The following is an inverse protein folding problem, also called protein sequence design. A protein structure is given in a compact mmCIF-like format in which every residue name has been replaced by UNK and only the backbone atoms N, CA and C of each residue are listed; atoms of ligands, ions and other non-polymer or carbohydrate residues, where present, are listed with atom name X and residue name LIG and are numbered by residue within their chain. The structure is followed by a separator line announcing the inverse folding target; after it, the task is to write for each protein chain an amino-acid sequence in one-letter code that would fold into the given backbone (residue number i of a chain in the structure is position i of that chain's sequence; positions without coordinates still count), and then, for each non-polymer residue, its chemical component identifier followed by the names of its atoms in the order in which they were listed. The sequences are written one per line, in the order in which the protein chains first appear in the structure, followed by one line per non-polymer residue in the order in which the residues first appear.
data_IF_460742077031
#
_entry.id   IF_460742077031
#
_cell.length_a   1.000
_cell.length_b   1.000
_cell.length_c   1.000
_cell.angle_alpha   90.00
_cell.angle_beta   90.00
_cell.angle_gamma   90.00
#
_symmetry.space_group_name_H-M   'P 1'
#
loop_
_entity.id
_entity.type
_entity.pdbx_description
1 polymer ?
#
# COMPACT_ATOMS: atom_id res chain seq x y z
N UNK A 1 -22.85 45.25 -38.73
CA UNK A 1 -21.59 46.22 -38.97
C UNK A 1 -20.56 45.88 -39.00
N UNK A 2 -19.75 45.48 -40.28
CA UNK A 2 -18.73 45.82 -39.95
C UNK A 2 -18.10 46.23 -41.08
N UNK A 3 -16.80 46.98 -41.63
CA UNK A 3 -15.89 46.39 -41.80
C UNK A 3 -14.40 47.04 -40.95
N UNK A 4 -13.39 46.42 -40.87
CA UNK A 4 -12.25 45.44 -41.85
C UNK A 4 -11.15 47.05 -42.69
N UNK A 5 -10.09 46.45 -42.53
CA UNK A 5 -8.86 47.09 -43.47
C UNK A 5 -7.73 48.06 -42.45
N UNK A 6 -6.43 47.28 -41.87
CA UNK A 6 -5.22 47.40 -43.16
C UNK A 6 -4.73 48.79 -42.87
N UNK A 7 -3.60 49.17 -43.33
CA UNK A 7 -2.29 48.38 -43.41
C UNK A 7 -0.57 48.79 -42.66
N UNK A 8 -0.21 48.61 -41.87
CA UNK A 8 1.60 48.54 -42.13
C UNK A 8 2.46 48.76 -41.19
N UNK A 9 3.58 48.04 -41.46
CA UNK A 9 4.81 47.46 -42.14
C UNK A 9 5.61 47.08 -41.09
N UNK A 10 7.02 46.58 -42.00
CA UNK A 10 7.91 45.90 -41.94
C UNK A 10 8.88 46.54 -43.34
N UNK A 11 10.62 45.95 -42.71
CA UNK A 11 11.10 45.57 -41.17
C UNK A 11 12.88 45.73 -41.50
N UNK A 12 13.33 44.87 -40.70
CA UNK A 12 14.94 44.76 -40.90
C UNK A 12 15.29 43.11 -40.67
N UNK A 13 16.59 42.54 -41.05
CA UNK A 13 16.70 41.66 -40.85
C UNK A 13 17.63 41.42 -39.63
N UNK A 14 17.92 40.08 -38.94
CA UNK A 14 18.18 38.50 -39.77
C UNK A 14 19.74 38.53 -39.94
N UNK A 15 19.62 37.54 -38.61
CA UNK A 15 20.82 36.82 -38.52
C UNK A 15 21.14 35.50 -37.89
N UNK A 16 20.82 34.23 -38.78
CA UNK A 16 21.18 33.03 -37.67
C UNK A 16 22.77 32.44 -37.90
N UNK A 17 22.90 31.94 -36.84
CA UNK A 17 23.97 30.68 -36.91
C UNK A 17 24.49 29.96 -35.50
N UNK A 18 23.55 28.72 -34.90
CA UNK A 18 23.94 27.20 -35.14
C UNK A 18 25.11 27.25 -34.03
N UNK A 19 24.52 26.27 -32.72
CA UNK A 19 24.82 25.29 -32.62
C UNK A 19 26.18 25.22 -31.90
N UNK A 20 26.02 24.45 -30.49
CA UNK A 20 26.69 23.24 -30.00
C UNK A 20 26.43 22.27 -28.66
N UNK A 21 25.86 21.38 -28.87
CA UNK A 21 25.65 20.58 -27.39
C UNK A 21 26.98 20.51 -26.30
N UNK A 22 26.65 20.27 -25.39
CA UNK A 22 27.20 19.83 -23.94
C UNK A 22 26.48 19.78 -23.13
N UNK A 23 26.12 18.77 -22.37
CA UNK A 23 25.66 18.12 -20.99
C UNK A 23 26.67 18.49 -20.23
N UNK A 24 26.65 19.16 -19.14
CA UNK A 24 27.15 18.71 -17.64
C UNK A 24 26.78 18.50 -16.56
N UNK A 25 27.29 17.68 -16.35
CA UNK A 25 26.54 16.93 -14.97
C UNK A 25 27.47 17.58 -13.93
N UNK A 26 27.16 18.46 -12.94
CA UNK A 26 28.02 18.94 -11.75
C UNK A 26 27.48 17.87 -10.59
N UNK A 27 27.73 16.99 -9.72
CA UNK A 27 28.04 16.57 -8.76
C UNK A 27 28.36 17.33 -7.37
N UNK A 28 27.45 17.75 -6.63
CA UNK A 28 27.95 18.79 -5.36
C UNK A 28 27.91 17.12 -4.44
N UNK A 29 29.33 17.17 -4.20
CA UNK A 29 30.12 16.58 -3.13
C UNK A 29 29.55 17.48 -1.75
N UNK A 30 29.21 17.29 -0.75
CA UNK A 30 29.58 17.60 0.54
C UNK A 30 29.74 17.22 1.75
N UNK A 31 30.98 17.02 2.39
CA UNK A 31 31.37 16.33 3.22
C UNK A 31 30.72 16.48 4.37
N UNK A 32 30.51 15.45 5.21
CA UNK A 32 30.78 15.43 6.87
C UNK A 32 31.01 16.19 7.39
N UNK A 33 30.28 16.87 8.36
CA UNK A 33 30.69 17.20 9.86
C UNK A 33 29.73 16.29 10.70
N UNK A 34 30.62 15.92 11.71
CA UNK A 34 29.82 14.95 12.51
C UNK A 34 28.97 15.92 13.41
N UNK A 35 27.76 15.52 14.14
CA UNK A 35 26.94 16.12 15.64
C UNK A 35 26.48 14.57 15.93
N UNK A 36 26.55 14.37 16.87
CA UNK A 36 25.93 13.39 17.82
C UNK A 36 24.64 13.51 18.10
N UNK A 37 24.08 13.22 17.49
CA UNK A 37 22.25 13.43 18.12
C UNK A 37 21.95 12.25 17.77
N UNK A 38 21.53 11.78 18.93
CA UNK A 38 20.88 9.65 18.98
C UNK A 38 19.93 9.51 17.99
N UNK A 39 20.15 8.54 16.58
CA UNK A 39 19.42 8.00 15.63
C UNK A 39 17.76 7.19 16.46
N UNK A 40 16.99 8.24 16.32
CA UNK A 40 15.78 7.73 16.15
C UNK A 40 15.72 6.87 15.57
N UNK A 41 16.32 6.15 15.17
CA UNK A 41 15.77 5.05 14.47
C UNK A 41 14.97 4.89 13.41
N UNK A 42 14.67 5.27 12.30
CA UNK A 42 13.29 5.19 11.80
C UNK A 42 13.01 3.81 11.70
N UNK A 43 11.47 3.89 12.14
CA UNK A 43 11.13 2.58 11.83
C UNK A 43 11.28 2.09 10.36
N UNK A 44 12.00 1.71 9.77
CA UNK A 44 11.52 1.13 8.22
C UNK A 44 11.35 -0.43 8.66
N UNK A 45 9.70 -0.17 8.77
CA UNK A 45 9.15 -1.60 8.28
C UNK A 45 9.43 -2.73 7.65
N UNK A 46 10.24 -2.37 6.66
CA UNK A 46 11.02 -3.54 5.80
C UNK A 46 12.29 -4.79 6.75
N UNK A 47 12.77 -3.90 8.45
CA UNK A 47 13.66 -4.47 9.15
C UNK A 47 12.46 -4.89 10.10
N UNK A 48 12.65 -6.41 10.79
CA UNK A 48 11.83 -6.63 11.32
C UNK A 48 12.31 -6.37 13.35
N UNK A 49 13.65 -5.23 13.25
CA UNK A 49 14.53 -4.83 14.14
C UNK A 49 13.48 -4.20 15.11
N UNK A 50 12.26 -3.54 14.28
CA UNK A 50 11.14 -2.24 15.10
C UNK A 50 10.46 -3.01 15.35
N UNK A 51 9.74 -4.63 15.58
CA UNK A 51 8.49 -5.08 15.63
C UNK A 51 8.64 -5.37 17.36
N UNK A 52 7.63 -5.79 18.21
CA UNK A 52 7.53 -5.96 19.59
C UNK A 52 8.14 -7.51 20.02
N UNK A 53 8.61 -8.63 19.00
CA UNK A 53 8.86 -9.65 19.25
C UNK A 53 10.63 -9.27 19.40
N UNK A 54 11.33 -8.76 18.50
CA UNK A 54 12.84 -8.54 18.43
C UNK A 54 13.63 -8.13 19.90
N UNK A 55 13.18 -7.83 20.85
CA UNK A 55 13.26 -7.73 22.56
C UNK A 55 13.12 -9.72 22.92
N UNK A 56 12.40 -10.34 22.17
CA UNK A 56 12.09 -11.49 22.85
C UNK A 56 12.78 -12.73 22.30
N UNK A 57 13.27 -12.47 20.73
CA UNK A 57 14.45 -13.01 20.14
C UNK A 57 15.51 -12.68 20.24
N UNK A 58 15.53 -11.61 21.07
CA UNK A 58 17.24 -11.07 20.83
C UNK A 58 18.03 -12.02 21.01
N UNK A 59 18.23 -13.13 22.09
CA UNK A 59 18.87 -13.72 22.76
C UNK A 59 19.02 -15.36 21.22
N UNK A 60 18.27 -15.21 20.83
CA UNK A 60 18.22 -16.04 19.59
C UNK A 60 19.80 -15.72 18.46
N UNK A 61 20.40 -17.05 18.23
CA UNK A 61 20.91 -17.10 16.43
C UNK A 61 20.66 -16.42 15.09
N UNK A 62 21.74 -15.81 14.68
CA UNK A 62 21.14 -14.86 13.45
C UNK A 62 20.89 -15.98 12.25
N UNK A 63 20.74 -17.34 12.23
CA UNK A 63 20.21 -18.17 11.63
C UNK A 63 18.38 -18.58 11.94
N UNK A 64 18.29 -18.99 13.11
CA UNK A 64 16.80 -19.10 14.22
C UNK A 64 16.11 -17.51 13.80
N UNK A 65 16.72 -16.61 13.99
CA UNK A 65 16.15 -14.89 13.61
C UNK A 65 16.04 -14.96 11.70
N UNK A 66 16.70 -15.45 11.01
CA UNK A 66 16.56 -15.44 9.94
C UNK A 66 14.89 -16.54 9.24
N UNK A 67 15.27 -17.78 10.06
CA UNK A 67 14.18 -18.33 9.82
C UNK A 67 12.72 -18.11 9.81
N UNK A 68 12.75 -17.39 11.56
CA UNK A 68 11.44 -16.99 11.81
C UNK A 68 10.78 -15.28 10.74
N UNK A 69 11.92 -14.83 10.79
CA UNK A 69 11.81 -14.16 9.52
C UNK A 69 10.94 -14.23 7.90
N UNK A 70 11.43 -15.03 7.88
CA UNK A 70 10.59 -16.28 6.50
C UNK A 70 9.20 -16.58 6.68
N UNK A 71 8.76 -16.26 7.93
CA UNK A 71 7.17 -16.51 8.32
C UNK A 71 6.47 -16.33 7.71
N UNK A 72 6.89 -14.33 7.54
CA UNK A 72 6.08 -13.16 6.74
C UNK A 72 6.57 -13.00 5.29
N UNK A 73 5.37 -13.58 4.06
CA UNK A 73 5.87 -13.09 2.44
C UNK A 73 5.74 -11.40 2.69
N UNK A 74 7.33 -10.81 1.96
CA UNK A 74 7.60 -9.62 1.85
C UNK A 74 6.17 -9.11 1.44
N UNK A 75 5.17 -9.20 0.38
CA UNK A 75 3.94 -8.71 0.00
C UNK A 75 3.18 -8.31 1.42
N UNK A 76 3.22 -9.53 2.59
CA UNK A 76 2.28 -9.27 3.55
C UNK A 76 3.22 -8.10 4.42
N UNK A 77 4.64 -8.02 4.03
CA UNK A 77 4.87 -6.94 4.78
C UNK A 77 4.94 -5.41 4.44
N UNK A 78 5.11 -5.75 3.31
CA UNK A 78 4.71 -4.24 2.52
C UNK A 78 3.29 -3.72 3.05
N UNK A 79 2.20 -4.29 2.97
CA UNK A 79 1.13 -4.05 3.31
C UNK A 79 0.72 -3.85 4.46
N UNK A 80 2.01 -4.34 5.62
CA UNK A 80 1.34 -3.84 6.87
C UNK A 80 2.72 -3.03 7.43
N UNK A 81 3.27 -2.13 6.56
CA UNK A 81 4.08 -1.38 6.57
C UNK A 81 3.64 0.37 6.62
N UNK A 82 2.16 0.35 6.02
CA UNK A 82 1.54 1.64 6.38
C UNK A 82 0.65 1.54 7.49
N UNK A 83 0.14 0.73 7.92
CA UNK A 83 -1.26 0.28 8.86
C UNK A 83 0.01 0.60 10.20
N UNK A 84 0.82 0.26 10.28
CA UNK A 84 2.08 0.08 11.60
C UNK A 84 2.60 1.77 11.54
N UNK A 85 2.86 2.13 10.38
CA UNK A 85 3.80 3.56 10.69
C UNK A 85 2.05 4.92 11.16
N UNK A 86 1.22 4.46 10.97
CA UNK A 86 -0.05 5.24 11.57
C UNK A 86 -0.14 5.08 12.95
N UNK A 87 -0.15 3.66 13.28
CA UNK A 87 -0.16 3.28 14.71
C UNK A 87 0.70 3.79 15.88
N UNK A 88 1.98 4.09 15.10
CA UNK A 88 2.95 4.63 15.71
C UNK A 88 3.25 5.86 15.83
N UNK A 89 2.68 6.83 14.54
CA UNK A 89 2.53 8.28 14.98
C UNK A 89 1.32 8.56 15.85
N UNK A 90 0.21 8.08 15.90
CA UNK A 90 -1.01 8.11 16.92
C UNK A 90 -0.23 7.94 18.17
N UNK A 91 0.42 6.52 18.42
CA UNK A 91 1.12 6.15 19.70
C UNK A 91 2.14 7.84 20.63
N UNK A 92 2.76 8.20 19.73
CA UNK A 92 3.58 9.01 19.92
C UNK A 92 2.95 10.44 20.27
N UNK A 93 1.79 10.79 19.57
CA UNK A 93 1.08 11.85 19.96
C UNK A 93 0.28 11.63 21.46
N UNK A 94 0.04 10.30 21.53
CA UNK A 94 -0.94 9.88 22.61
C UNK A 94 -0.06 9.74 24.05
N UNK A 95 1.35 9.42 24.09
CA UNK A 95 2.30 8.88 24.65
C UNK A 95 2.36 7.76 25.16
N UNK A 96 2.02 6.88 23.88
CA UNK A 96 1.27 5.14 24.13
C UNK A 96 2.60 4.44 23.77
N UNK A 97 2.90 3.57 24.76
CA UNK A 97 4.07 2.77 24.56
C UNK A 97 3.64 2.01 23.24
N UNK A 98 3.94 2.28 21.94
CA UNK A 98 3.48 1.77 20.72
C UNK A 98 3.87 0.02 20.35
N UNK A 99 4.75 -0.36 21.36
CA UNK A 99 5.04 -2.07 21.45
C UNK A 99 4.52 -2.83 22.04
N UNK A 100 4.27 -2.12 23.25
CA UNK A 100 2.46 -3.09 24.61
C UNK A 100 1.92 -2.00 24.87
N UNK A 101 1.00 -1.64 24.13
CA UNK A 101 -0.31 -1.02 24.41
C UNK A 101 -1.08 -1.72 25.13
N UNK A 102 -2.22 -1.45 25.99
CA UNK A 102 -3.30 -1.89 26.74
C UNK A 102 -4.41 -2.29 25.64
N UNK A 103 -5.75 -3.08 25.45
CA UNK A 103 -6.14 -2.96 24.88
C UNK A 103 -7.44 -2.16 24.28
N UNK A 104 -7.88 -1.18 25.19
CA UNK A 104 -8.18 0.25 25.25
C UNK A 104 -7.61 0.77 23.84
N UNK A 105 -6.25 1.71 24.62
CA UNK A 105 -5.18 2.34 23.40
C UNK A 105 -5.76 1.59 21.98
N UNK A 106 -5.91 0.59 21.75
CA UNK A 106 -6.10 -0.29 20.18
C UNK A 106 -7.69 -0.06 19.91
N UNK A 107 -8.68 0.04 21.22
CA UNK A 107 -9.98 -0.06 20.44
C UNK A 107 -10.25 1.60 20.32
N UNK A 108 -9.61 2.36 20.79
CA UNK A 108 -9.47 3.99 20.65
C UNK A 108 -9.21 4.05 19.29
N UNK A 109 -8.12 3.64 19.17
CA UNK A 109 -7.09 3.92 17.74
C UNK A 109 -8.11 3.43 16.69
N UNK A 110 -8.78 1.82 17.09
CA UNK A 110 -9.64 1.22 15.44
C UNK A 110 -10.98 2.12 15.70
N UNK A 111 -11.65 2.92 16.64
CA UNK A 111 -12.96 3.99 16.76
C UNK A 111 -12.30 5.44 15.63
N UNK A 112 -10.89 5.59 16.22
CA UNK A 112 -10.82 6.64 15.92
C UNK A 112 -10.48 6.67 13.79
N UNK A 113 -10.17 5.27 13.47
CA UNK A 113 -10.01 4.85 11.93
C UNK A 113 -11.33 5.05 11.08
N UNK A 114 -12.11 4.75 12.16
CA UNK A 114 -13.59 4.97 11.81
C UNK A 114 -14.21 6.40 11.49
N UNK A 115 -14.19 7.08 12.56
CA UNK A 115 -14.82 8.06 13.06
C UNK A 115 -14.12 9.41 12.01
N UNK A 116 -12.86 9.44 12.43
CA UNK A 116 -12.16 10.48 11.53
C UNK A 116 -11.59 10.47 10.24
N UNK A 117 -11.11 9.15 10.19
CA UNK A 117 -10.43 8.81 8.90
C UNK A 117 -11.71 7.72 7.38
N UNK A 118 -12.77 7.38 8.45
CA UNK A 118 -13.95 6.95 7.92
C UNK A 118 -13.35 6.04 7.06
N UNK A 119 -12.79 4.77 7.39
CA UNK A 119 -11.82 3.76 6.82
C UNK A 119 -13.59 2.53 6.76
N UNK A 120 -12.67 1.78 5.40
CA UNK A 120 -13.66 1.05 5.15
C UNK A 120 -13.72 -0.26 6.22
N UNK A 121 -14.35 -0.92 6.78
CA UNK A 121 -14.52 -1.71 8.22
C UNK A 121 -13.36 -2.78 7.46
N UNK A 122 -12.54 -3.76 6.60
CA UNK A 122 -11.78 -4.68 6.20
C UNK A 122 -10.23 -3.91 6.12
N UNK A 123 -10.32 -2.31 6.21
CA UNK A 123 -9.16 -1.59 6.06
C UNK A 123 -8.82 -1.49 7.73
N UNK A 124 -10.05 -1.48 8.28
CA UNK A 124 -9.73 -1.40 10.02
C UNK A 124 -9.08 -2.82 10.50
N UNK A 125 -9.77 -3.64 10.24
CA UNK A 125 -9.53 -5.07 10.75
C UNK A 125 -7.63 -5.54 9.40
N UNK A 126 -7.71 -5.13 8.37
CA UNK A 126 -5.90 -4.52 8.33
C UNK A 126 -5.36 -3.84 9.63
N UNK A 127 -5.42 -3.06 9.79
CA UNK A 127 -4.99 -2.50 10.94
C UNK A 127 -4.48 -3.20 12.00
N UNK A 128 -5.91 -3.44 12.64
CA UNK A 128 -5.96 -4.70 13.66
C UNK A 128 -4.92 -5.82 14.00
N UNK A 129 -5.13 -6.23 12.18
CA UNK A 129 -3.89 -7.68 12.02
C UNK A 129 -2.49 -7.28 11.91
N UNK A 130 -2.01 -6.25 11.27
CA UNK A 130 -0.98 -5.57 11.63
C UNK A 130 -0.17 -4.73 12.63
N UNK A 131 -1.17 -4.28 14.00
CA UNK A 131 -0.40 -3.65 15.23
C UNK A 131 -0.56 -5.32 15.86
N UNK A 132 -1.64 -6.55 16.07
CA UNK A 132 -1.52 -7.39 16.30
C UNK A 132 0.05 -8.19 16.24
N UNK A 133 0.10 -8.37 14.99
CA UNK A 133 1.69 -8.73 14.38
C UNK A 133 3.10 -7.94 14.97
N UNK A 134 2.74 -6.74 14.98
CA UNK A 134 3.75 -5.78 15.33
C UNK A 134 3.44 -6.10 16.49
N UNK A 135 2.76 -6.00 17.17
CA UNK A 135 2.65 -5.76 19.04
C UNK A 135 3.19 -7.42 19.97
N UNK A 136 3.70 -8.41 19.10
CA UNK A 136 3.46 -9.67 19.34
C UNK A 136 3.92 -10.12 20.75
N UNK A 137 4.69 -9.66 21.72
CA UNK A 137 4.39 -9.66 23.08
C UNK A 137 3.65 -9.77 23.54
N UNK A 138 2.76 -9.50 23.61
CA UNK A 138 1.18 -8.81 24.13
C UNK A 138 -0.06 -9.63 23.51
N UNK A 139 0.13 -10.29 22.32
CA UNK A 139 -0.85 -10.90 21.37
C UNK A 139 -1.89 -11.24 21.74
N UNK A 140 -2.13 -12.35 22.30
CA UNK A 140 -3.02 -13.49 22.78
C UNK A 140 -4.22 -12.03 23.80
N UNK A 141 -3.97 -10.96 24.40
CA UNK A 141 -4.44 -10.20 25.09
C UNK A 141 -5.31 -9.48 24.16
N UNK A 142 -4.73 -8.74 23.54
CA UNK A 142 -5.14 -7.63 22.13
C UNK A 142 -5.99 -8.03 21.68
N UNK A 143 -6.01 -9.20 21.11
CA UNK A 143 -7.09 -9.98 19.96
C UNK A 143 -8.27 -10.29 20.80
N UNK A 144 -8.09 -10.84 22.11
CA UNK A 144 -9.20 -11.09 22.80
C UNK A 144 -10.07 -10.00 23.57
N UNK A 145 -9.38 -8.85 23.45
CA UNK A 145 -9.96 -7.97 24.22
C UNK A 145 -11.28 -7.60 23.99
N UNK A 146 -12.00 -7.15 25.18
CA UNK A 146 -13.63 -7.00 25.28
C UNK A 146 -13.76 -5.84 24.39
N UNK A 147 -13.02 -4.39 24.62
CA UNK A 147 -12.79 -3.43 23.94
C UNK A 147 -12.96 -3.57 22.59
N UNK A 148 -12.05 -4.17 22.16
CA UNK A 148 -11.33 -4.10 20.84
C UNK A 148 -12.36 -4.94 19.69
N UNK A 149 -12.82 -6.01 20.70
CA UNK A 149 -13.97 -6.89 19.68
C UNK A 149 -15.53 -6.17 19.67
N UNK A 150 -16.12 -5.37 20.51
CA UNK A 150 -16.85 -4.82 20.58
C UNK A 150 -16.72 -3.40 19.81
N UNK A 151 -15.88 -2.94 19.83
CA UNK A 151 -15.49 -1.39 18.98
C UNK A 151 -15.70 -2.16 17.28
N UNK A 152 -14.97 -3.23 17.18
CA UNK A 152 -15.16 -3.81 15.87
C UNK A 152 -16.52 -4.38 15.52
N UNK A 153 -17.75 -4.93 16.45
CA UNK A 153 -18.85 -5.31 16.33
C UNK A 153 -19.59 -3.87 16.38
N UNK A 154 -19.80 -2.64 16.46
CA UNK A 154 -20.39 -1.60 16.64
C UNK A 154 -19.74 -0.85 15.35
N UNK A 155 -18.52 -1.09 14.64
CA UNK A 155 -18.30 -0.14 13.29
C UNK A 155 -19.56 -1.21 12.31
N UNK A 156 -19.43 -2.62 12.31
CA UNK A 156 -19.73 -3.44 11.46
C UNK A 156 -21.37 -3.33 11.39
N UNK A 157 -22.14 -3.05 12.61
CA UNK A 157 -23.03 -2.87 12.62
C UNK A 157 -23.43 -1.51 11.85
N UNK A 158 -22.68 -0.26 11.64
CA UNK A 158 -23.07 0.83 11.30
C UNK A 158 -22.89 1.05 10.11
N UNK A 159 -21.36 0.04 9.85
CA UNK A 159 -21.62 0.00 8.29
C UNK A 159 -21.88 -1.39 8.21
N UNK A 160 -23.03 -1.96 7.85
CA UNK A 160 -23.11 -3.19 7.45
C UNK A 160 -21.76 -3.71 6.31
N UNK A 161 -21.43 -4.84 5.76
CA UNK A 161 -20.39 -5.14 5.00
C UNK A 161 -21.11 -4.97 3.80
N UNK A 162 -20.89 -4.21 2.47
CA UNK A 162 -21.53 -4.20 0.95
C UNK A 162 -21.74 -5.94 0.57
N UNK A 163 -22.46 -6.57 -0.07
CA UNK A 163 -22.87 -7.80 -0.68
C UNK A 163 -21.49 -8.38 -1.45
N UNK A 164 -21.16 -9.54 -1.52
CA UNK A 164 -20.24 -10.09 -2.56
C UNK A 164 -20.89 -9.14 -3.85
N UNK A 165 -20.26 -9.34 -4.41
CA UNK A 165 -20.63 -8.63 -6.12
C UNK A 165 -20.95 -9.83 -6.46
N UNK A 166 -22.41 -9.49 -7.24
CA UNK A 166 -23.42 -11.12 -7.65
C UNK A 166 -22.48 -11.86 -8.43
N UNK A 167 -23.33 -12.94 -8.81
CA UNK A 167 -21.95 -14.35 -9.90
C UNK A 167 -22.40 -14.10 -10.97
N UNK A 168 -21.16 -13.42 -11.57
CA UNK A 168 -21.63 -12.90 -12.88
C UNK A 168 -22.10 -14.06 -14.09
N UNK A 169 -22.96 -13.19 -15.14
CA UNK A 169 -23.44 -14.40 -16.04
C UNK A 169 -22.16 -14.56 -17.00
N UNK A 170 -21.44 -15.99 -17.42
CA UNK A 170 -20.38 -16.27 -18.21
C UNK A 170 -21.34 -16.26 -19.65
N UNK A 171 -22.76 -16.64 -19.66
CA UNK A 171 -23.21 -16.54 -21.59
C UNK A 171 -22.79 -15.47 -22.23
N UNK A 172 -23.02 -14.16 -20.72
CA UNK A 172 -22.45 -13.01 -21.83
C UNK A 172 -21.37 -12.93 -21.99
N UNK A 173 -20.34 -13.19 -21.73
CA UNK A 173 -18.86 -13.36 -21.88
C UNK A 173 -18.65 -14.43 -23.04
N UNK A 174 -19.53 -15.64 -23.16
CA UNK A 174 -19.29 -16.42 -24.16
C UNK A 174 -19.96 -16.12 -25.57
N UNK A 175 -21.56 -15.24 -25.43
CA UNK A 175 -21.68 -14.28 -26.75
C UNK A 175 -20.85 -13.47 -27.14
N UNK A 176 -19.88 -12.38 -26.15
CA UNK A 176 -19.09 -11.44 -26.38
C UNK A 176 -17.56 -12.46 -27.45
N UNK A 177 -17.61 -13.67 -27.13
CA UNK A 177 -16.39 -14.27 -27.11
C UNK A 177 -16.70 -14.99 -29.21
N UNK A 178 -17.74 -14.88 -29.27
CA UNK A 178 -18.57 -15.94 -30.34
C UNK A 178 -18.78 -14.71 -31.40
N UNK A 179 -19.32 -13.54 -30.89
CA UNK A 179 -19.84 -12.35 -31.93
C UNK A 179 -18.72 -11.35 -32.52
N UNK A 180 -17.28 -11.21 -31.18
CA UNK A 180 -16.41 -10.24 -31.72
C UNK A 180 -16.05 -10.95 -32.79
N UNK A 181 -15.54 -9.98 -33.88
CA UNK A 181 -14.92 -10.48 -35.01
C UNK A 181 -13.41 -10.81 -34.54
N UNK A 182 -12.75 -11.96 -35.50
CA UNK A 182 -11.13 -12.32 -35.46
C UNK A 182 -10.43 -11.24 -35.96
N UNK A 183 -9.99 -10.37 -35.20
CA UNK A 183 -8.60 -9.35 -35.02
C UNK A 183 -7.61 -10.05 -35.06
N UNK A 184 -7.16 -9.44 -36.12
CA UNK A 184 -5.33 -10.00 -36.49
C UNK A 184 -4.09 -9.85 -35.11
N UNK A 185 -4.68 -8.86 -34.27
CA UNK A 185 -3.83 -8.66 -33.55
C UNK A 185 -3.57 -9.27 -32.65
N UNK A 186 -2.31 -9.42 -32.63
CA UNK A 186 -1.62 -10.32 -31.53
C UNK A 186 -2.33 -9.95 -29.72
N UNK A 187 -2.37 -9.03 -29.29
CA UNK A 187 -3.36 -8.46 -28.05
C UNK A 187 -4.64 -9.16 -27.79
N UNK A 188 -5.54 -9.30 -29.18
CA UNK A 188 -6.60 -9.49 -29.19
C UNK A 188 -6.79 -11.48 -28.77
N UNK A 189 -5.85 -11.58 -29.49
CA UNK A 189 -5.74 -13.15 -29.50
C UNK A 189 -5.54 -13.93 -28.34
N UNK A 190 -4.18 -12.76 -27.84
CA UNK A 190 -3.82 -13.40 -25.83
C UNK A 190 -4.93 -13.24 -25.39
N UNK A 191 -5.54 -11.96 -25.50
CA UNK A 191 -6.51 -11.62 -24.72
C UNK A 191 -7.76 -12.80 -25.00
N UNK A 192 -7.86 -13.30 -25.84
CA UNK A 192 -9.05 -14.44 -25.68
C UNK A 192 -8.31 -15.41 -25.06
N UNK A 193 -7.08 -16.12 -25.52
CA UNK A 193 -6.80 -16.71 -24.67
C UNK A 193 -6.70 -16.84 -23.39
N UNK A 194 -6.31 -16.10 -22.81
CA UNK A 194 -6.24 -15.79 -21.42
C UNK A 194 -7.75 -15.64 -20.56
N UNK A 195 -8.58 -15.48 -21.34
CA UNK A 195 -10.08 -15.21 -20.89
C UNK A 195 -10.58 -16.80 -20.58
N UNK A 196 -10.16 -17.53 -21.95
CA UNK A 196 -10.46 -19.54 -22.17
C UNK A 196 -9.40 -19.83 -20.98
N UNK A 197 -8.62 -19.45 -20.60
CA UNK A 197 -7.86 -20.37 -19.70
C UNK A 197 -7.69 -20.07 -18.11
N UNK A 198 -8.42 -19.10 -18.35
CA UNK A 198 -8.84 -18.41 -16.58
C UNK A 198 -10.38 -19.19 -16.36
N UNK A 199 -10.74 -19.20 -17.62
CA UNK A 199 -12.28 -19.63 -17.31
C UNK A 199 -12.56 -21.03 -17.23
N UNK A 200 -11.36 -21.54 -17.56
CA UNK A 200 -11.32 -23.01 -18.13
C UNK A 200 -10.77 -23.35 -16.70
N UNK A 201 -9.60 -22.86 -15.91
CA UNK A 201 -8.71 -23.52 -14.56
C UNK A 201 -9.01 -22.77 -13.30
N UNK A 202 -10.48 -22.13 -13.70
CA UNK A 202 -10.69 -20.87 -12.11
C UNK A 202 -9.25 -20.64 -11.53
N UNK A 203 -8.75 -20.11 -11.81
CA UNK A 203 -7.43 -19.32 -11.39
C UNK A 203 -7.24 -18.68 -11.20
N UNK A 204 -6.09 -17.83 -10.78
CA UNK A 204 -6.23 -15.91 -10.64
C UNK A 204 -5.33 -15.70 -11.76
N UNK A 205 -5.56 -14.11 -11.73
CA UNK A 205 -4.94 -13.51 -13.28
C UNK A 205 -3.56 -13.37 -12.93
N UNK A 206 -3.32 -13.41 -11.72
CA UNK A 206 -1.82 -13.34 -11.22
C UNK A 206 -0.87 -14.60 -11.42
N UNK A 207 -1.78 -15.97 -11.14
CA UNK A 207 -1.50 -17.37 -11.67
C UNK A 207 -1.31 -17.57 -13.44
N UNK A 208 -1.48 -16.44 -14.15
CA UNK A 208 -0.63 -16.07 -15.50
C UNK A 208 0.12 -15.27 -16.06
N UNK A 209 0.72 -14.59 -14.82
CA UNK A 209 2.05 -14.22 -15.08
C UNK A 209 3.23 -14.57 -13.93
N UNK A 210 3.39 -16.16 -14.10
CA UNK A 210 4.42 -16.87 -13.82
C UNK A 210 5.32 -16.97 -14.88
#
# INVERSE_FOLDING_TARGET
MDPVFLADGSPVEGASETNTDRRSTEQLDRSYYGTESTPDREIGASSLDGWGWSRQVAHWSVQEKGLLTKSWRESTLATYKAPIKRWVTWCKTHKINHRSPQGDDVARFLAKLYLEDNLAYRTILLHKSAISAYCAANTENLSKNFFVQQVLKAISLARPQDTKSPIWDTNLLFHWLKNTPATDTLFDISRRTAIILLLASGRRVHDLTL
#
